data_IF_723906994167
#
_entry.id   IF_723906994167
#
_cell.length_a   1.000
_cell.length_b   1.000
_cell.length_c   1.000
_cell.angle_alpha   90.00
_cell.angle_beta   90.00
_cell.angle_gamma   90.00
#
_symmetry.space_group_name_H-M   'P 1'
#
loop_
_entity.id
_entity.type
_entity.pdbx_description
1 polymer ?
#
# COMPACT_ATOMS: atom_id res chain seq x y z
N UNK A 1 28.78 -10.94 15.63
CA UNK A 1 28.69 -12.34 15.19
C UNK A 1 28.00 -12.60 14.04
N UNK A 2 28.22 -14.14 13.72
CA UNK A 2 27.61 -13.94 12.60
C UNK A 2 25.76 -14.42 12.29
N UNK A 3 25.08 -13.85 11.61
CA UNK A 3 24.06 -14.46 10.96
C UNK A 3 24.12 -15.72 10.98
N UNK A 4 23.61 -16.58 12.21
CA UNK A 4 23.04 -18.32 11.97
C UNK A 4 21.83 -18.06 10.91
N UNK A 5 22.38 -18.51 9.72
CA UNK A 5 21.50 -19.31 8.87
C UNK A 5 20.56 -20.54 9.43
N UNK A 6 19.62 -20.78 9.95
CA UNK A 6 19.05 -21.50 10.44
C UNK A 6 18.55 -22.75 9.25
N UNK A 7 20.34 -23.66 9.33
CA UNK A 7 20.39 -25.03 9.24
C UNK A 7 19.47 -25.86 9.31
N UNK A 8 18.26 -26.16 8.80
CA UNK A 8 17.48 -27.19 9.17
C UNK A 8 17.89 -28.56 8.81
N UNK A 9 17.73 -29.22 9.55
CA UNK A 9 18.22 -30.69 9.75
C UNK A 9 17.02 -31.45 9.11
N UNK A 10 17.20 -31.61 8.03
CA UNK A 10 16.75 -32.92 6.45
C UNK A 10 17.42 -33.88 6.73
N UNK A 11 18.23 -34.57 7.75
CA UNK A 11 18.73 -35.86 7.68
C UNK A 11 17.68 -36.67 8.24
N UNK A 12 16.79 -37.74 7.51
CA UNK A 12 16.09 -38.48 7.72
C UNK A 12 16.62 -39.65 8.35
N UNK A 13 18.04 -40.33 8.54
CA UNK A 13 18.63 -41.07 9.12
C UNK A 13 19.51 -40.59 9.95
N UNK A 14 20.03 -41.33 10.78
CA UNK A 14 21.18 -40.81 11.96
C UNK A 14 22.85 -40.51 10.93
N UNK A 15 22.87 -39.44 10.56
CA UNK A 15 24.06 -38.88 9.99
C UNK A 15 23.30 -37.33 10.16
N UNK A 16 24.52 -36.92 10.18
CA UNK A 16 24.45 -35.32 11.18
C UNK A 16 25.15 -34.72 9.72
N UNK A 17 24.68 -34.86 8.56
CA UNK A 17 24.24 -33.95 7.79
C UNK A 17 23.47 -33.19 7.20
N UNK A 18 23.84 -31.64 6.94
CA UNK A 18 22.61 -30.55 6.93
C UNK A 18 22.50 -30.74 5.33
N UNK A 19 21.21 -31.00 4.66
CA UNK A 19 21.17 -30.97 3.62
C UNK A 19 20.38 -29.78 3.09
N UNK A 20 20.95 -29.44 2.17
CA UNK A 20 19.99 -27.88 1.32
C UNK A 20 19.01 -27.87 0.85
N UNK A 21 17.92 -29.14 0.52
CA UNK A 21 17.04 -29.00 -0.07
C UNK A 21 16.49 -30.52 0.35
N UNK A 22 15.06 -30.65 0.05
CA UNK A 22 13.89 -31.60 -0.21
C UNK A 22 14.62 -33.02 -1.02
N UNK A 23 14.92 -32.13 -2.24
CA UNK A 23 16.00 -33.33 -3.33
C UNK A 23 16.76 -33.51 -2.64
N UNK A 24 17.82 -32.79 -2.59
CA UNK A 24 18.95 -33.39 -1.59
C UNK A 24 18.82 -34.54 -1.00
N UNK A 25 17.79 -34.27 -0.15
CA UNK A 25 17.66 -35.54 0.76
C UNK A 25 16.87 -36.76 1.06
N UNK A 26 16.20 -36.33 -0.95
CA UNK A 26 15.78 -37.83 -1.14
C UNK A 26 16.54 -38.59 -1.89
N UNK A 27 17.90 -38.06 -2.61
CA UNK A 27 18.58 -38.11 -3.44
C UNK A 27 19.83 -38.69 -2.74
N UNK A 28 20.30 -38.48 -1.05
CA UNK A 28 20.70 -39.00 -0.14
C UNK A 28 20.26 -40.29 0.30
N UNK A 29 18.63 -40.70 0.53
CA UNK A 29 18.53 -41.87 1.23
C UNK A 29 18.47 -43.10 0.38
N UNK A 30 18.41 -42.37 -1.28
CA UNK A 30 18.92 -43.50 -2.65
C UNK A 30 20.24 -43.73 -2.32
N UNK A 31 21.28 -42.99 -2.38
CA UNK A 31 22.28 -43.01 -2.82
C UNK A 31 22.99 -43.63 -1.70
N UNK A 32 22.68 -43.17 -0.80
CA UNK A 32 23.95 -43.71 0.85
C UNK A 32 23.01 -45.48 1.45
N UNK A 33 21.61 -44.61 1.60
CA UNK A 33 20.67 -46.04 2.21
C UNK A 33 20.29 -46.98 1.43
N UNK A 34 20.36 -46.89 0.30
CA UNK A 34 19.22 -47.46 -0.88
C UNK A 34 18.15 -47.65 -0.76
N UNK A 35 17.35 -46.62 0.08
CA UNK A 35 15.83 -46.52 0.08
C UNK A 35 15.47 -45.50 -0.44
N UNK A 36 14.43 -45.63 -1.64
CA UNK A 36 13.73 -44.61 -2.27
C UNK A 36 12.40 -44.63 -1.46
N UNK A 37 12.42 -43.81 -1.03
CA UNK A 37 10.96 -43.20 -0.42
C UNK A 37 9.78 -43.19 -1.35
N UNK A 38 9.95 -42.84 -2.53
CA UNK A 38 8.96 -42.43 -3.62
C UNK A 38 8.44 -43.74 -3.68
N UNK A 39 9.22 -44.90 -4.41
CA UNK A 39 8.88 -46.30 -4.04
C UNK A 39 8.21 -47.11 -3.02
N UNK A 40 8.43 -46.39 -1.84
CA UNK A 40 8.40 -47.02 -0.28
C UNK A 40 6.62 -45.93 -0.36
N UNK A 41 6.50 -45.11 -0.68
CA UNK A 41 4.85 -44.26 -1.14
C UNK A 41 4.33 -45.00 -1.84
N UNK A 42 4.88 -45.49 -2.87
CA UNK A 42 3.72 -46.00 -3.74
C UNK A 42 3.51 -47.32 -3.25
N UNK A 43 4.80 -48.53 -3.17
CA UNK A 43 4.24 -49.75 -2.71
C UNK A 43 3.02 -49.98 -1.41
N UNK A 44 3.14 -48.66 -0.22
CA UNK A 44 2.29 -48.68 0.35
C UNK A 44 0.92 -47.82 -0.04
N UNK A 45 0.77 -47.09 -1.09
CA UNK A 45 -0.20 -46.40 -1.17
C UNK A 45 -1.14 -45.49 -0.16
N UNK A 46 0.38 -44.90 -0.01
CA UNK A 46 0.02 -43.79 0.98
C UNK A 46 -0.66 -42.52 0.91
N UNK A 47 -1.95 -41.90 1.26
CA UNK A 47 -1.79 -40.72 0.81
C UNK A 47 -1.12 -39.47 1.62
N UNK A 48 -1.62 -37.93 1.60
CA UNK A 48 -0.82 -37.15 1.94
C UNK A 48 -0.80 -37.27 3.89
N UNK A 49 -1.73 -38.37 4.51
CA UNK A 49 -2.03 -38.18 5.86
C UNK A 49 -0.47 -39.37 6.13
N UNK A 50 -0.70 -40.57 5.57
CA UNK A 50 0.22 -41.61 5.50
C UNK A 50 1.50 -41.29 5.24
N UNK A 51 1.82 -40.22 4.53
CA UNK A 51 3.11 -39.50 4.13
C UNK A 51 4.15 -38.86 5.67
N UNK A 52 2.15 -37.83 6.11
CA UNK A 52 2.53 -37.42 6.87
C UNK A 52 3.28 -38.09 8.55
N UNK A 53 2.57 -39.27 8.73
CA UNK A 53 2.55 -40.34 9.50
C UNK A 53 3.97 -41.12 9.73
N UNK A 54 4.38 -41.62 8.14
CA UNK A 54 5.29 -42.18 7.89
C UNK A 54 6.91 -41.32 8.29
N UNK A 55 6.74 -39.84 7.91
CA UNK A 55 8.02 -39.13 8.18
C UNK A 55 8.03 -38.84 9.69
N UNK A 56 6.71 -38.66 10.04
CA UNK A 56 6.73 -38.59 11.77
C UNK A 56 7.25 -40.10 12.59
N UNK A 57 6.86 -40.70 11.93
CA UNK A 57 7.54 -41.66 12.48
C UNK A 57 8.51 -42.28 12.72
N UNK A 58 9.62 -42.21 11.17
CA UNK A 58 11.11 -42.31 11.34
C UNK A 58 11.76 -40.95 11.58
N UNK A 59 11.18 -39.86 12.22
CA UNK A 59 11.59 -38.90 13.40
C UNK A 59 11.55 -39.32 14.65
N UNK A 60 10.39 -39.87 15.35
CA UNK A 60 10.25 -40.08 16.36
C UNK A 60 10.70 -41.69 16.59
N UNK A 61 11.02 -42.30 15.96
CA UNK A 61 11.66 -43.79 16.35
C UNK A 61 12.89 -44.14 15.68
N UNK A 62 13.63 -43.15 15.26
CA UNK A 62 15.42 -43.43 15.18
C UNK A 62 15.05 -44.60 14.09
N UNK A 63 14.20 -45.02 13.24
CA UNK A 63 14.18 -46.49 12.50
C UNK A 63 15.65 -45.76 11.23
N UNK A 64 16.34 -47.84 10.53
CA UNK A 64 17.04 -47.35 9.69
C UNK A 64 16.25 -47.66 8.51
N UNK A 65 17.37 -47.54 7.77
CA UNK A 65 16.02 -47.65 6.17
C UNK A 65 16.32 -49.21 6.26
N UNK A 66 16.69 -50.49 6.76
CA UNK A 66 16.52 -51.34 6.26
C UNK A 66 15.49 -52.18 7.37
N UNK A 67 14.99 -50.77 8.03
CA UNK A 67 13.76 -51.40 8.99
C UNK A 67 12.58 -50.96 7.95
N UNK A 68 12.41 -50.23 7.27
CA UNK A 68 11.70 -49.50 6.52
C UNK A 68 11.29 -50.86 5.15
N UNK A 69 12.41 -50.98 4.42
CA UNK A 69 12.54 -52.02 3.31
C UNK A 69 11.99 -53.42 3.79
N UNK A 70 12.08 -53.61 4.57
CA UNK A 70 11.10 -55.15 5.33
C UNK A 70 10.14 -55.11 5.58
N UNK A 71 9.40 -54.29 5.50
CA UNK A 71 7.98 -54.15 5.79
C UNK A 71 6.96 -55.05 4.92
N UNK A 72 5.86 -55.81 5.16
CA UNK A 72 5.34 -56.84 4.80
C UNK A 72 3.98 -55.97 4.48
N UNK A 73 3.14 -56.16 3.61
CA UNK A 73 2.15 -55.77 3.07
C UNK A 73 1.08 -55.96 4.65
N UNK A 74 0.27 -54.84 5.17
CA UNK A 74 -0.43 -54.92 5.78
C UNK A 74 -0.48 -54.02 6.69
N UNK A 75 -0.39 -54.21 8.05
CA UNK A 75 -1.01 -52.99 9.23
C UNK A 75 0.82 -52.44 9.06
N UNK A 76 0.90 -51.09 8.76
CA UNK A 76 2.04 -50.16 8.84
C UNK A 76 2.56 -49.56 10.24
N UNK A 77 4.19 -49.83 10.47
CA UNK A 77 4.36 -49.01 11.82
C UNK A 77 4.15 -47.88 12.31
N UNK A 78 3.31 -47.00 11.39
CA UNK A 78 3.13 -45.69 11.52
C UNK A 78 1.80 -45.54 11.49
N UNK A 79 0.84 -46.82 11.32
CA UNK A 79 -0.68 -45.71 10.91
C UNK A 79 -1.26 -45.61 12.29
N UNK A 80 -0.89 -45.11 13.36
CA UNK A 80 -1.45 -44.67 14.58
C UNK A 80 -1.61 -43.44 14.48
N UNK A 81 -2.73 -42.64 14.84
CA UNK A 81 -2.86 -41.02 14.96
C UNK A 81 -1.85 -40.49 15.50
N UNK A 82 -1.12 -40.53 16.65
CA UNK A 82 -0.09 -40.29 17.45
C UNK A 82 1.32 -39.70 16.22
N UNK A 83 1.76 -40.50 15.08
CA UNK A 83 2.50 -39.82 13.94
C UNK A 83 1.68 -38.51 12.95
N UNK A 84 0.63 -37.92 13.37
CA UNK A 84 -0.10 -37.04 12.61
C UNK A 84 0.74 -35.68 13.64
N UNK A 85 1.22 -35.79 14.72
CA UNK A 85 1.78 -34.65 15.36
C UNK A 85 3.67 -34.72 14.45
N UNK A 86 3.53 -32.95 14.05
CA UNK A 86 4.95 -32.66 13.95
C UNK A 86 6.05 -33.27 14.68
N UNK A 87 6.91 -33.87 14.40
CA UNK A 87 8.39 -34.01 15.40
C UNK A 87 9.13 -33.14 15.32
N UNK A 88 9.18 -32.30 14.16
CA UNK A 88 10.58 -31.41 13.85
C UNK A 88 8.74 -30.03 13.74
N UNK A 89 9.37 -28.71 14.27
CA UNK A 89 8.83 -27.83 13.99
C UNK A 89 9.17 -27.09 12.35
N UNK A 90 8.20 -26.85 11.61
CA UNK A 90 8.33 -26.49 9.72
C UNK A 90 8.81 -27.27 9.02
N UNK A 91 9.11 -28.95 9.41
CA UNK A 91 9.94 -30.00 8.75
C UNK A 91 9.64 -29.22 7.27
N UNK A 92 10.50 -29.27 6.68
CA UNK A 92 10.18 -29.04 5.13
C UNK A 92 9.92 -30.60 3.74
N UNK A 93 9.95 -31.54 4.65
CA UNK A 93 9.37 -32.75 4.30
C UNK A 93 7.85 -33.16 4.66
N UNK A 94 7.71 -32.30 5.62
CA UNK A 94 5.73 -32.15 5.69
C UNK A 94 5.29 -31.18 4.66
N UNK A 95 6.28 -30.37 4.38
CA UNK A 95 5.53 -29.25 3.20
C UNK A 95 5.25 -29.95 1.95
N UNK A 96 6.05 -30.72 1.55
CA UNK A 96 6.01 -31.52 0.40
C UNK A 96 4.95 -32.60 -0.52
N UNK A 97 4.21 -32.88 0.24
CA UNK A 97 2.67 -34.01 0.06
C UNK A 97 3.25 -34.83 -0.87
N UNK A 98 2.43 -35.74 -0.81
CA UNK A 98 2.47 -36.87 -1.90
C UNK A 98 2.31 -36.42 -3.67
N UNK A 99 1.91 -35.29 -4.04
CA UNK A 99 1.57 -34.78 -5.38
C UNK A 99 3.01 -34.58 -6.32
N UNK A 100 4.27 -33.97 -5.09
CA UNK A 100 5.62 -34.18 -5.58
C UNK A 100 6.69 -35.71 -5.80
N UNK A 101 5.81 -36.59 -5.27
CA UNK A 101 6.48 -37.83 -5.53
C UNK A 101 5.44 -38.81 -6.61
N UNK A 102 4.23 -38.58 -7.05
CA UNK A 102 3.45 -39.16 -8.89
C UNK A 102 4.57 -38.14 -9.83
N UNK A 103 4.74 -39.14 -10.64
CA UNK A 103 5.27 -38.98 -11.58
C UNK A 103 4.88 -37.87 -12.76
N UNK A 104 5.56 -36.53 -12.35
CA UNK A 104 5.78 -35.87 -13.22
C UNK A 104 6.32 -36.04 -14.90
N UNK A 105 6.02 -35.74 -16.18
CA UNK A 105 7.37 -36.10 -17.31
C UNK A 105 8.77 -35.89 -16.70
N UNK A 106 9.24 -36.86 -17.58
CA UNK A 106 10.80 -37.02 -17.05
C UNK A 106 11.27 -35.39 -17.16
N UNK A 107 12.65 -35.14 -16.38
CA UNK A 107 13.39 -34.08 -16.42
C UNK A 107 13.50 -33.47 -17.64
N UNK A 108 14.00 -34.17 -18.55
CA UNK A 108 14.22 -33.54 -20.20
C UNK A 108 12.94 -33.30 -20.44
N UNK A 109 11.46 -33.65 -20.31
CA UNK A 109 10.17 -33.33 -20.59
C UNK A 109 10.03 -31.64 -19.66
N UNK A 110 10.02 -31.83 -18.64
CA UNK A 110 9.85 -30.81 -17.72
C UNK A 110 11.20 -29.58 -18.20
N UNK A 111 12.01 -29.56 -18.99
CA UNK A 111 13.36 -28.83 -19.29
C UNK A 111 12.34 -28.15 -20.48
N UNK A 112 12.28 -29.18 -21.23
CA UNK A 112 11.80 -28.87 -22.69
C UNK A 112 10.72 -27.60 -22.60
N UNK A 113 9.68 -27.87 -21.35
CA UNK A 113 8.35 -27.16 -21.43
C UNK A 113 8.70 -25.92 -20.75
N UNK A 114 9.46 -25.78 -19.65
CA UNK A 114 10.07 -24.31 -19.37
C UNK A 114 10.71 -23.45 -20.27
N UNK A 115 11.68 -23.90 -21.23
CA UNK A 115 12.14 -23.37 -22.38
C UNK A 115 11.00 -22.77 -23.53
N UNK A 116 10.13 -24.24 -23.67
CA UNK A 116 9.03 -23.31 -24.50
C UNK A 116 8.46 -22.64 -23.91
N UNK A 117 7.79 -22.70 -22.42
CA UNK A 117 6.93 -21.62 -21.85
C UNK A 117 7.95 -20.01 -21.64
N UNK A 118 9.23 -20.18 -21.34
CA UNK A 118 10.49 -18.95 -21.50
C UNK A 118 10.45 -18.56 -23.01
N UNK A 119 10.05 -19.02 -23.98
CA UNK A 119 10.71 -18.57 -25.72
C UNK A 119 9.04 -18.00 -25.91
N UNK A 120 7.90 -18.39 -25.39
CA UNK A 120 6.79 -18.21 -25.56
C UNK A 120 6.89 -16.52 -24.55
N UNK A 121 6.67 -16.26 -23.24
CA UNK A 121 6.91 -15.25 -22.49
C UNK A 121 7.67 -14.01 -23.31
N UNK A 122 9.03 -14.44 -23.48
CA UNK A 122 9.39 -13.83 -24.72
C UNK A 122 9.18 -13.58 -25.53
N UNK A 123 8.81 -14.16 -26.17
CA UNK A 123 7.73 -13.79 -27.99
C UNK A 123 6.72 -12.72 -27.52
N UNK A 124 5.76 -13.28 -26.09
CA UNK A 124 4.96 -11.92 -25.58
C UNK A 124 5.27 -10.79 -25.58
N UNK A 125 6.39 -10.89 -24.34
CA UNK A 125 7.19 -9.39 -24.33
C UNK A 125 7.63 -8.39 -25.60
N UNK A 126 8.35 -9.13 -26.46
CA UNK A 126 8.47 -8.71 -27.61
C UNK A 126 7.49 -8.09 -28.50
N UNK A 127 6.34 -8.59 -28.50
CA UNK A 127 5.02 -8.18 -29.23
C UNK A 127 4.39 -7.20 -28.42
N UNK A 128 4.40 -7.44 -27.13
CA UNK A 128 4.13 -6.04 -26.00
C UNK A 128 4.58 -4.90 -26.69
N UNK A 129 6.13 -5.61 -26.49
CA UNK A 129 6.81 -3.92 -26.48
C UNK A 129 6.90 -2.79 -28.18
N UNK A 130 6.39 -4.18 -29.15
CA UNK A 130 6.01 -3.93 -30.44
C UNK A 130 4.61 -2.83 -30.42
N UNK A 131 3.52 -3.35 -29.67
CA UNK A 131 2.21 -3.01 -29.91
C UNK A 131 2.37 -1.44 -28.78
N UNK A 132 3.16 -1.38 -28.13
CA UNK A 132 3.36 0.00 -27.03
C UNK A 132 4.15 0.89 -28.23
N UNK A 133 5.08 0.49 -29.07
CA UNK A 133 5.92 0.74 -29.75
C UNK A 133 4.60 1.90 -31.08
N UNK A 134 4.17 0.88 -31.43
CA UNK A 134 2.98 1.10 -32.60
C UNK A 134 1.84 2.22 -32.09
N UNK A 135 1.72 1.65 -30.53
CA UNK A 135 0.49 2.86 -29.94
C UNK A 135 1.08 3.80 -29.67
N UNK A 136 2.70 3.95 -29.34
CA UNK A 136 3.08 5.54 -29.16
C UNK A 136 3.32 6.36 -30.68
N UNK A 137 3.65 5.46 -31.96
CA UNK A 137 3.44 6.42 -32.74
C UNK A 137 1.87 6.99 -33.35
N UNK A 138 0.77 5.91 -33.26
CA UNK A 138 -0.38 6.40 -33.44
C UNK A 138 -0.74 7.51 -32.31
N UNK A 139 0.02 7.69 -31.29
CA UNK A 139 -0.79 8.93 -30.31
C UNK A 139 0.26 9.96 -31.25
N UNK A 140 1.29 9.90 -31.27
CA UNK A 140 2.18 11.19 -31.48
C UNK A 140 1.74 11.73 -33.20
N UNK A 141 1.08 10.83 -33.91
CA UNK A 141 0.19 11.20 -35.40
C UNK A 141 -1.17 11.82 -35.01
N UNK A 142 -1.58 11.19 -34.13
CA UNK A 142 -3.22 11.81 -33.36
C UNK A 142 -2.91 13.40 -33.09
N UNK A 143 -1.56 13.62 -31.84
CA UNK A 143 -1.07 14.79 -31.64
C UNK A 143 -0.99 15.87 -32.70
N UNK A 144 -0.40 15.40 -33.65
CA UNK A 144 -0.08 16.06 -34.87
C UNK A 144 -1.49 16.64 -35.85
N UNK A 145 -2.49 16.10 -35.54
CA UNK A 145 -3.40 16.04 -36.26
C UNK A 145 -4.50 17.02 -35.31
N UNK A 146 -4.25 17.00 -34.33
CA UNK A 146 -4.76 17.74 -32.61
C UNK A 146 -4.39 19.33 -33.13
N UNK A 147 -2.83 19.06 -33.17
CA UNK A 147 -2.65 20.89 -33.39
C UNK A 147 -2.02 21.20 -34.65
N UNK A 148 -2.73 20.20 -35.83
CA UNK A 148 -3.11 20.83 -36.63
C UNK A 148 -5.07 21.66 -37.18
N UNK A 149 -5.44 21.21 -36.12
CA UNK A 149 -7.10 21.86 -35.97
C UNK A 149 -6.88 23.56 -35.33
N UNK A 150 -7.70 24.31 -36.42
CA UNK A 150 -7.66 26.02 -36.19
C UNK A 150 -7.82 26.21 -34.53
N UNK A 151 -7.13 27.18 -34.15
CA UNK A 151 -7.52 27.51 -32.92
C UNK A 151 -9.14 28.35 -32.48
N UNK A 152 -10.11 28.03 -32.03
CA UNK A 152 -10.92 28.78 -31.89
C UNK A 152 -11.99 28.01 -30.69
N UNK A 153 -11.57 28.66 -29.22
CA UNK A 153 -12.21 28.30 -27.87
C UNK A 153 -11.18 28.22 -27.22
N UNK A 154 -10.72 29.12 -26.54
CA UNK A 154 -9.92 28.80 -25.24
C UNK A 154 -10.47 28.84 -24.04
N UNK A 155 -11.14 28.06 -23.43
CA UNK A 155 -11.44 27.82 -21.98
C UNK A 155 -10.76 27.37 -21.04
N UNK A 156 -10.05 28.23 -20.01
CA UNK A 156 -8.87 27.72 -18.92
C UNK A 156 -9.19 26.26 -18.36
N UNK A 157 -8.97 25.37 -19.04
CA UNK A 157 -8.82 24.06 -18.49
C UNK A 157 -7.80 23.12 -18.94
N UNK A 158 -6.34 24.25 -18.43
CA UNK A 158 -4.94 23.51 -18.57
C UNK A 158 -4.05 23.62 -17.67
N UNK A 159 -4.48 23.05 -16.63
CA UNK A 159 -3.94 23.41 -15.06
C UNK A 159 -3.26 21.94 -14.36
N UNK A 160 -4.20 21.01 -14.92
CA UNK A 160 -3.81 19.53 -14.54
C UNK A 160 -2.49 19.42 -15.09
N UNK A 161 -1.58 19.31 -14.00
CA UNK A 161 -0.33 18.80 -14.33
C UNK A 161 -0.07 18.07 -15.31
N UNK A 162 0.85 18.08 -16.52
CA UNK A 162 0.71 16.57 -17.30
C UNK A 162 1.86 15.54 -16.91
N UNK A 163 1.10 14.20 -15.95
CA UNK A 163 1.82 13.74 -15.40
C UNK A 163 2.41 12.77 -16.55
N UNK A 164 3.33 12.31 -16.20
CA UNK A 164 4.26 11.01 -16.89
C UNK A 164 3.47 10.49 -16.79
N UNK A 165 3.43 9.53 -18.11
CA UNK A 165 2.59 8.24 -18.42
C UNK A 165 3.37 7.17 -17.08
N UNK A 166 4.37 7.18 -17.05
CA UNK A 166 4.82 5.66 -16.41
C UNK A 166 4.87 6.18 -15.28
N UNK A 167 4.38 7.38 -14.53
CA UNK A 167 4.39 7.73 -12.92
C UNK A 167 3.25 7.21 -12.70
N UNK A 168 2.24 7.85 -13.61
CA UNK A 168 0.53 8.23 -13.53
C UNK A 168 0.60 6.03 -13.45
N UNK A 169 1.45 5.71 -14.09
CA UNK A 169 0.86 3.51 -14.49
C UNK A 169 0.99 3.57 -12.67
N UNK A 170 2.39 3.35 -12.61
CA UNK A 170 2.84 3.41 -10.96
C UNK A 170 2.48 3.43 -10.02
N UNK A 171 1.38 4.72 -9.98
CA UNK A 171 0.50 4.91 -8.81
C UNK A 171 -0.49 4.21 -8.96
N UNK A 172 -1.43 4.07 -10.00
CA UNK A 172 -2.85 2.95 -10.09
C UNK A 172 -2.18 1.73 -10.38
N UNK A 173 -1.23 0.82 -10.39
CA UNK A 173 -0.90 -0.45 -10.15
C UNK A 173 -0.86 -0.85 -9.00
N UNK A 174 -0.41 0.33 -8.28
CA UNK A 174 -0.02 0.12 -6.88
C UNK A 174 -1.65 -0.01 -5.52
N UNK A 175 -2.52 0.65 -6.50
CA UNK A 175 -3.94 0.20 -6.02
C UNK A 175 -4.90 -0.47 -6.52
N UNK A 176 -4.24 -1.29 -7.77
CA UNK A 176 -4.70 -2.57 -8.17
C UNK A 176 -4.49 -3.89 -7.21
N UNK A 177 -3.64 -3.41 -6.33
CA UNK A 177 -3.71 -5.09 -5.16
C UNK A 177 -4.44 -4.52 -4.53
N UNK A 178 -5.14 -5.70 -3.83
CA UNK A 178 -5.73 -5.62 -2.53
C UNK A 178 -5.56 -5.49 -1.19
N UNK A 179 -4.53 -5.39 -0.84
CA UNK A 179 -3.55 -5.06 0.24
C UNK A 179 -3.24 -3.74 1.15
N UNK A 180 -3.46 -2.88 0.48
CA UNK A 180 -4.16 -1.20 0.44
C UNK A 180 -5.08 -1.15 0.85
N UNK A 181 -6.30 -1.74 -0.03
CA UNK A 181 -7.58 -1.46 0.41
C UNK A 181 -8.47 -1.91 1.42
N UNK A 182 -7.61 -3.35 1.94
CA UNK A 182 -7.59 -3.71 2.98
C UNK A 182 -7.36 -3.48 4.44
N UNK A 183 -5.70 -2.50 4.27
CA UNK A 183 -5.40 -1.71 5.18
C UNK A 183 -6.48 -0.36 5.34
N UNK A 184 -6.92 0.15 4.20
CA UNK A 184 -7.79 0.81 4.26
C UNK A 184 -9.02 0.87 4.77
N UNK A 185 -9.82 -0.47 5.00
CA UNK A 185 -11.10 -0.95 4.99
C UNK A 185 -11.04 -0.99 6.70
N UNK A 186 -10.07 -2.03 7.24
CA UNK A 186 -9.93 -1.89 8.54
C UNK A 186 -9.49 -0.81 9.57
N UNK A 187 -8.98 0.07 8.98
CA UNK A 187 -8.74 1.58 9.11
C UNK A 187 -10.26 2.17 10.18
N UNK A 188 -10.93 1.90 11.34
CA UNK A 188 -12.37 1.90 11.67
C UNK A 188 -12.22 3.33 11.63
N UNK A 189 -11.45 4.44 12.16
CA UNK A 189 -11.31 6.01 12.01
C UNK A 189 -12.03 6.41 10.62
N UNK A 190 -11.24 6.26 9.48
CA UNK A 190 -11.70 6.38 8.37
C UNK A 190 -13.22 5.47 7.99
N UNK A 191 -13.37 4.83 7.59
CA UNK A 191 -14.50 4.13 7.15
C UNK A 191 -15.41 4.04 7.80
N UNK A 192 -15.45 4.41 9.36
CA UNK A 192 -16.61 4.34 10.37
C UNK A 192 -16.78 5.77 10.13
N UNK A 193 -16.26 6.90 9.93
CA UNK A 193 -16.35 8.40 9.77
C UNK A 193 -17.35 8.25 8.78
N UNK A 194 -17.01 7.60 7.47
CA UNK A 194 -17.66 8.02 6.07
C UNK A 194 -19.12 7.24 6.57
N UNK A 195 -19.19 6.03 7.10
CA UNK A 195 -20.23 5.45 7.32
C UNK A 195 -21.32 6.80 7.97
N UNK A 196 -20.44 6.99 9.14
CA UNK A 196 -21.70 7.29 9.89
C UNK A 196 -22.21 8.68 9.73
N UNK A 197 -21.08 9.42 9.04
CA UNK A 197 -21.38 10.64 8.18
C UNK A 197 -23.00 10.76 7.19
N UNK A 198 -22.59 9.53 6.44
CA UNK A 198 -23.94 9.33 5.21
C UNK A 198 -24.96 8.59 6.08
N UNK A 199 -25.21 7.74 6.78
CA UNK A 199 -26.51 7.11 7.49
C UNK A 199 -26.82 7.85 8.50
N UNK A 200 -26.34 9.07 9.73
CA UNK A 200 -26.73 9.69 10.29
C UNK A 200 -27.12 11.22 9.28
N UNK A 201 -27.10 11.40 8.10
CA UNK A 201 -27.46 12.65 7.48
C UNK A 201 -28.02 11.82 6.17
N UNK A 202 -29.18 10.97 6.17
CA UNK A 202 -29.74 10.50 5.08
C UNK A 202 -30.37 11.55 4.53
N UNK A 203 -30.70 12.28 4.61
CA UNK A 203 -31.49 13.87 4.31
C UNK A 203 -30.86 14.56 3.26
N UNK A 204 -29.37 14.59 3.53
CA UNK A 204 -28.41 14.71 2.57
C UNK A 204 -28.24 14.14 0.74
N UNK A 205 -28.73 12.62 1.31
CA UNK A 205 -28.29 11.49 0.32
C UNK A 205 -29.68 11.46 -0.23
N UNK A 206 -30.69 11.40 0.33
CA UNK A 206 -31.82 10.58 -0.30
C UNK A 206 -32.38 11.32 -1.98
N UNK A 207 -32.60 10.72 -2.70
CA UNK A 207 -33.06 10.67 -3.68
C UNK A 207 -31.81 11.94 -4.72
N UNK A 208 -30.37 11.84 -4.25
CA UNK A 208 -29.13 12.18 -4.80
C UNK A 208 -28.66 11.27 -5.51
N UNK A 209 -27.91 12.58 -6.76
CA UNK A 209 -27.06 11.52 -7.98
C UNK A 209 -25.81 11.82 -7.14
N UNK A 210 -25.01 10.59 -6.90
CA UNK A 210 -23.75 10.44 -6.06
C UNK A 210 -22.77 10.53 -7.17
N UNK A 211 -21.37 11.12 -7.39
CA UNK A 211 -20.10 10.35 -7.52
C UNK A 211 -19.23 10.43 -6.97
N UNK A 212 -18.81 8.85 -6.88
CA UNK A 212 -17.66 8.70 -6.05
C UNK A 212 -16.13 8.29 -6.94
N UNK A 213 -15.55 9.64 -6.52
CA UNK A 213 -14.25 9.66 -7.25
C UNK A 213 -12.68 8.63 -6.57
N UNK A 214 -12.17 7.95 -7.31
CA UNK A 214 -11.61 7.30 -6.46
C UNK A 214 -12.32 6.27 -5.69
N UNK A 215 -13.06 5.19 -6.18
CA UNK A 215 -13.80 4.55 -5.36
C UNK A 215 -13.37 3.14 -5.18
N UNK A 216 -12.25 2.68 -5.14
CA UNK A 216 -11.71 1.56 -4.90
C UNK A 216 -12.38 0.24 -4.73
N UNK A 217 -12.63 0.32 -3.49
CA UNK A 217 -13.82 -1.63 -3.61
C UNK A 217 -15.14 -0.98 -3.54
N UNK A 218 -15.73 0.41 -4.09
CA UNK A 218 -17.11 0.59 -4.16
C UNK A 218 -17.63 0.92 -2.32
N UNK A 219 -16.71 0.90 -1.62
CA UNK A 219 -17.25 1.03 0.14
C UNK A 219 -18.31 2.34 0.41
N UNK A 220 -17.47 3.49 -0.34
CA UNK A 220 -17.99 4.94 0.29
C UNK A 220 -19.56 4.76 -0.79
N UNK A 221 -19.52 4.49 -1.94
CA UNK A 221 -20.96 3.81 -3.06
C UNK A 221 -22.09 3.08 -2.28
N UNK A 222 -21.35 1.88 -1.96
CA UNK A 222 -22.39 1.10 -1.56
C UNK A 222 -23.09 1.61 -0.07
N UNK A 223 -22.25 2.99 0.55
CA UNK A 223 -22.84 3.66 2.16
C UNK A 223 -23.76 4.47 1.33
N UNK A 224 -23.47 5.43 0.17
CA UNK A 224 -23.87 6.38 -0.32
C UNK A 224 -25.60 5.90 -0.80
N UNK A 225 -25.30 4.63 -1.01
CA UNK A 225 -26.44 4.02 -1.85
C UNK A 225 -27.43 3.47 -0.76
N UNK A 226 -27.30 2.78 0.44
CA UNK A 226 -27.97 2.65 1.37
C UNK A 226 -28.44 3.80 2.29
N UNK A 227 -27.60 5.11 2.26
CA UNK A 227 -27.92 6.06 2.84
C UNK A 227 -29.21 6.83 1.80
N UNK A 228 -29.62 6.00 0.90
CA UNK A 228 -30.59 7.06 -0.20
C UNK A 228 -30.59 7.38 -1.00
N UNK A 229 -29.58 7.35 -1.69
CA UNK A 229 -28.98 7.70 -3.23
C UNK A 229 -29.92 7.28 -4.03
N UNK A 230 -30.16 7.89 -4.83
CA UNK A 230 -31.20 7.81 -6.49
C UNK A 230 -30.41 6.89 -7.51
N UNK A 231 -29.14 7.35 -7.31
CA UNK A 231 -27.72 6.87 -8.35
C UNK A 231 -26.38 7.25 -7.68
N UNK A 232 -25.87 5.84 -7.78
CA UNK A 232 -24.12 6.34 -7.25
C UNK A 232 -23.91 6.11 -8.93
N UNK A 233 -22.46 6.80 -9.07
CA UNK A 233 -22.06 7.12 -10.18
C UNK A 233 -20.44 6.55 -9.56
N UNK A 234 -19.29 5.36 -9.42
CA UNK A 234 -18.25 5.25 -9.21
C UNK A 234 -17.43 5.17 -9.79
N UNK A 235 -16.19 6.02 -10.20
CA UNK A 235 -15.16 5.96 -11.05
C UNK A 235 -14.03 5.65 -10.11
N UNK A 236 -12.81 4.56 -10.66
CA UNK A 236 -11.77 4.15 -10.59
C UNK A 236 -10.61 3.89 -11.85
N UNK A 237 -9.13 4.08 -11.70
CA UNK A 237 -8.55 3.86 -13.26
C UNK A 237 -7.93 2.57 -12.65
N UNK A 238 -7.79 2.18 -11.15
CA UNK A 238 -7.56 0.72 -10.80
C UNK A 238 -7.61 -0.64 -11.06
N UNK A 239 -7.36 -1.20 -11.04
CA UNK A 239 -7.80 -2.48 -11.76
C UNK A 239 -8.54 -3.16 -10.57
N UNK A 240 -8.68 -2.56 -9.11
CA UNK A 240 -9.91 -2.92 -7.96
C UNK A 240 -10.98 -3.05 -8.60
N UNK A 241 -11.16 -2.02 -8.96
CA UNK A 241 -13.04 -2.14 -9.98
C UNK A 241 -12.94 -2.98 -10.40
N UNK A 242 -12.94 -4.24 -10.83
CA UNK A 242 -13.42 -5.41 -11.52
C UNK A 242 -13.62 -6.40 -9.89
N UNK A 243 -12.97 -6.11 -9.10
CA UNK A 243 -13.18 -6.53 -7.26
C UNK A 243 -14.32 -5.43 -7.12
N UNK A 244 -14.24 -4.31 -7.47
CA UNK A 244 -15.90 -3.50 -6.80
C UNK A 244 -17.19 -4.20 -7.06
N UNK A 245 -16.75 -4.25 -8.77
CA UNK A 245 -18.34 -4.67 -10.05
C UNK A 245 -18.81 -6.03 -9.26
N UNK A 246 -17.79 -6.73 -8.43
CA UNK A 246 -18.19 -8.11 -8.19
C UNK A 246 -18.95 -7.97 -6.64
N UNK A 247 -18.33 -6.91 -5.87
CA UNK A 247 -18.32 -6.76 -4.68
C UNK A 247 -19.96 -6.24 -4.81
N UNK A 248 -20.47 -5.10 -5.56
CA UNK A 248 -21.41 -4.34 -5.93
C UNK A 248 -22.77 -5.37 -6.08
N UNK A 249 -22.32 -6.59 -7.09
CA UNK A 249 -23.50 -7.35 -7.73
C UNK A 249 -23.68 -8.13 -6.39
N UNK A 250 -22.64 -8.90 -5.51
CA UNK A 250 -22.86 -9.59 -4.32
C UNK A 250 -23.93 -9.14 -3.37
N UNK A 251 -23.60 -7.44 -3.75
CA UNK A 251 -24.43 -7.11 -2.41
C UNK A 251 -25.87 -6.46 -3.14
N UNK A 252 -26.63 -6.84 -4.53
CA UNK A 252 -27.63 -6.63 -4.86
C UNK A 252 -27.65 -5.24 -4.91
N UNK A 253 -26.52 -4.37 -5.33
CA UNK A 253 -26.38 -2.82 -5.88
C UNK A 253 -26.39 -2.29 -7.20
N UNK A 254 -26.27 -3.18 -7.74
CA UNK A 254 -26.24 -3.03 -9.81
C UNK A 254 -27.18 -1.76 -10.18
N UNK A 255 -28.29 -1.92 -9.86
CA UNK A 255 -29.33 -0.95 -10.20
C UNK A 255 -28.89 0.21 -9.75
N UNK A 256 -28.41 0.75 -8.57
CA UNK A 256 -27.99 1.72 -8.37
C UNK A 256 -26.56 2.33 -7.94
N UNK A 257 -25.56 1.56 -8.09
CA UNK A 257 -24.46 2.01 -8.55
C UNK A 257 -23.86 1.33 -9.90
N UNK A 258 -23.14 2.50 -10.50
CA UNK A 258 -22.86 2.27 -12.16
C UNK A 258 -21.02 2.10 -11.54
N UNK A 259 -20.50 1.29 -12.49
CA UNK A 259 -18.99 1.47 -11.79
C UNK A 259 -18.59 1.72 -12.84
N UNK A 260 -17.50 2.60 -12.91
CA UNK A 260 -17.14 3.37 -14.98
C UNK A 260 -15.08 3.20 -14.55
N UNK A 261 -14.72 2.28 -15.45
CA UNK A 261 -13.56 2.35 -15.20
C UNK A 261 -12.51 3.55 -16.00
N UNK A 262 -11.61 4.32 -15.57
CA UNK A 262 -11.20 4.83 -16.03
C UNK A 262 -10.50 6.87 -15.28
N UNK A 263 -9.94 7.20 -15.63
CA UNK A 263 -9.45 8.64 -14.86
C UNK A 263 -10.94 9.63 -15.01
N UNK A 264 -10.94 10.28 -14.20
CA UNK A 264 -11.91 10.89 -14.52
C UNK A 264 -12.11 12.35 -14.95
N UNK A 265 -10.73 12.55 -15.34
CA UNK A 265 -10.71 13.42 -16.30
C UNK A 265 -10.62 13.13 -18.13
N UNK A 266 -10.78 11.31 -18.50
CA UNK A 266 -10.43 11.48 -19.48
C UNK A 266 -11.81 10.11 -19.78
N UNK A 267 -12.71 10.13 -18.86
CA UNK A 267 -13.84 9.75 -19.22
C UNK A 267 -15.05 10.69 -19.57
N UNK A 268 -16.39 10.30 -19.94
CA UNK A 268 -17.33 11.13 -20.06
C UNK A 268 -18.51 9.92 -19.16
N UNK A 269 -18.46 10.74 -18.09
CA UNK A 269 -19.94 10.58 -17.17
C UNK A 269 -21.81 10.36 -18.01
N UNK A 270 -22.42 9.19 -17.64
CA UNK A 270 -23.50 9.30 -18.11
C UNK A 270 -24.87 10.10 -17.74
N UNK A 271 -24.11 10.97 -17.05
CA UNK A 271 -24.75 12.14 -16.21
C UNK A 271 -24.19 13.40 -16.27
N UNK A 272 -25.23 14.56 -16.68
CA UNK A 272 -24.03 15.87 -17.04
C UNK A 272 -24.20 16.31 -15.70
N UNK A 273 -25.06 16.32 -14.80
CA UNK A 273 -24.55 16.66 -13.63
C UNK A 273 -24.88 15.53 -12.38
N UNK A 274 -24.15 16.19 -10.65
CA UNK A 274 -23.96 15.37 -9.86
C UNK A 274 -24.32 16.12 -8.57
N UNK A 275 -25.48 15.71 -7.59
CA UNK A 275 -25.72 16.65 -6.72
C UNK A 275 -24.63 16.49 -5.47
N UNK A 276 -24.16 15.32 -5.72
CA UNK A 276 -22.79 15.20 -4.41
C UNK A 276 -21.56 14.43 -5.12
N UNK A 277 -20.25 15.48 -4.74
CA UNK A 277 -19.32 14.34 -5.12
C UNK A 277 -18.36 14.00 -3.95
N UNK A 278 -18.12 12.70 -3.57
CA UNK A 278 -17.66 11.80 -2.25
C UNK A 278 -16.20 11.47 -2.47
N UNK A 279 -15.57 11.73 -1.84
CA UNK A 279 -13.75 10.89 -2.43
C UNK A 279 -12.92 10.47 -1.30
N UNK A 280 -12.53 9.66 -1.30
CA UNK A 280 -11.45 9.60 -0.58
C UNK A 280 -9.99 9.62 -0.39
N UNK A 281 -9.83 11.16 -0.71
CA UNK A 281 -8.41 11.61 -1.50
C UNK A 281 -7.49 11.58 -0.91
N UNK A 282 -7.50 11.78 0.51
CA UNK A 282 -6.48 11.85 1.51
C UNK A 282 -5.40 11.29 1.33
N UNK A 283 -4.05 12.35 1.13
CA UNK A 283 -2.84 11.15 1.04
C UNK A 283 -1.70 11.69 2.42
N UNK A 284 -0.90 11.03 2.43
CA UNK A 284 0.00 11.55 3.80
C UNK A 284 0.23 13.28 3.43
N UNK A 285 0.57 14.09 4.05
CA UNK A 285 -0.02 15.50 4.71
C UNK A 285 -0.48 15.68 3.82
N UNK A 286 -1.68 15.31 4.12
CA UNK A 286 -3.27 15.40 3.30
C UNK A 286 -3.16 15.37 1.60
N UNK A 287 -1.89 16.18 1.15
CA UNK A 287 -1.81 16.78 -0.30
C UNK A 287 -0.88 15.51 -1.13
N UNK A 288 -0.18 14.62 -0.55
CA UNK A 288 0.62 13.76 -0.95
C UNK A 288 -0.65 13.17 -2.12
N UNK A 289 0.23 12.86 -3.20
CA UNK A 289 -0.81 11.47 -4.63
C UNK A 289 -1.56 12.57 -5.21
N UNK A 290 -1.95 13.80 -4.78
CA UNK A 290 -2.41 14.76 -5.75
C UNK A 290 -4.03 14.50 -6.45
N UNK A 291 -4.47 13.84 -5.48
CA UNK A 291 -5.57 13.19 -5.58
C UNK A 291 -6.89 13.68 -5.84
N UNK A 292 -6.54 15.14 -4.91
CA UNK A 292 -7.56 16.21 -4.99
C UNK A 292 -7.94 17.06 -6.02
N UNK A 293 -6.84 16.84 -7.38
CA UNK A 293 -7.07 17.69 -8.18
C UNK A 293 -8.02 16.91 -9.16
N UNK A 294 -8.18 15.75 -9.07
CA UNK A 294 -9.36 14.66 -9.67
C UNK A 294 -10.49 15.20 -9.04
N UNK A 295 -10.63 15.63 -7.68
CA UNK A 295 -11.80 15.65 -7.57
C UNK A 295 -12.25 17.11 -7.52
N UNK A 296 -11.36 18.33 -7.89
CA UNK A 296 -11.74 19.53 -8.13
C UNK A 296 -12.10 19.70 -9.25
N UNK A 297 -11.69 18.21 -10.45
CA UNK A 297 -11.35 19.00 -11.85
C UNK A 297 -13.52 18.11 -11.93
N UNK A 298 -13.64 17.29 -11.34
CA UNK A 298 -14.76 16.61 -11.01
C UNK A 298 -15.64 17.59 -10.05
N UNK A 299 -15.51 18.40 -9.57
CA UNK A 299 -16.26 19.53 -9.06
C UNK A 299 -16.73 20.34 -9.92
N UNK A 300 -15.88 20.87 -10.91
CA UNK A 300 -16.01 21.95 -12.04
C UNK A 300 -16.68 21.60 -12.97
N UNK A 301 -16.71 20.25 -13.25
CA UNK A 301 -17.03 19.92 -14.37
C UNK A 301 -18.36 18.78 -14.20
N UNK A 302 -18.42 18.63 -13.13
CA UNK A 302 -19.80 17.62 -13.00
C UNK A 302 -20.89 18.25 -11.73
N UNK A 303 -20.43 18.88 -10.69
CA UNK A 303 -21.13 18.88 -9.43
C UNK A 303 -22.09 20.50 -10.09
N UNK A 304 -23.61 20.12 -9.80
CA UNK A 304 -24.63 20.74 -10.16
C UNK A 304 -24.86 22.06 -8.68
N UNK A 305 -25.27 23.26 -9.72
CA UNK A 305 -25.60 24.37 -8.46
C UNK A 305 -26.14 23.71 -7.07
N UNK A 306 -25.14 24.62 -6.18
CA UNK A 306 -25.73 24.19 -4.86
C UNK A 306 -25.27 22.51 -4.60
N UNK A 307 -24.69 22.29 -5.27
CA UNK A 307 -24.41 20.62 -4.75
C UNK A 307 -23.30 20.72 -3.44
N UNK A 308 -22.75 19.77 -3.41
CA UNK A 308 -21.34 19.69 -2.82
C UNK A 308 -20.08 18.52 -2.22
N UNK A 309 -19.30 19.01 -2.17
CA UNK A 309 -18.13 17.63 -2.04
C UNK A 309 -17.57 17.43 -0.68
N UNK A 310 -17.75 15.90 -0.23
CA UNK A 310 -17.18 15.43 1.09
C UNK A 310 -16.44 14.39 1.11
N UNK A 311 -15.62 15.48 1.88
CA UNK A 311 -15.26 15.84 2.72
C UNK A 311 -15.24 17.34 2.46
N UNK A 312 -15.71 17.96 2.86
CA UNK A 312 -16.15 19.40 2.83
C UNK A 312 -14.88 20.30 3.25
N UNK A 313 -14.57 20.14 4.30
CA UNK A 313 -13.09 20.71 4.84
C UNK A 313 -12.31 19.89 5.73
N UNK A 314 -11.33 20.29 5.11
CA UNK A 314 -9.65 19.76 5.69
C UNK A 314 -8.41 20.76 6.45
N UNK A 315 -8.19 20.15 7.58
CA UNK A 315 -6.97 20.75 7.68
C UNK A 315 -6.05 20.54 8.16
N UNK A 316 -4.91 20.93 8.00
CA UNK A 316 -3.32 20.42 8.34
C UNK A 316 -2.97 21.22 9.32
N UNK A 317 -2.34 20.50 10.18
CA UNK A 317 -2.15 21.13 11.37
C UNK A 317 -0.51 20.35 11.89
N UNK A 318 0.48 21.63 12.44
CA UNK A 318 1.89 21.26 12.53
C UNK A 318 1.55 21.31 13.83
N UNK A 319 2.78 20.39 14.74
CA UNK A 319 2.94 20.62 15.65
C UNK A 319 4.44 20.40 16.42
N UNK A 320 5.38 20.76 17.09
CA UNK A 320 6.83 20.11 17.91
C UNK A 320 6.55 18.98 18.51
N UNK A 321 7.90 18.58 18.01
CA UNK A 321 8.01 17.07 18.82
C UNK A 321 9.53 17.19 19.61
N UNK A 322 9.60 16.71 20.70
CA UNK A 322 11.33 16.97 21.16
C UNK A 322 11.73 15.04 21.24
N UNK A 323 11.69 14.10 19.90
CA UNK A 323 12.38 12.75 19.86
C UNK A 323 13.78 12.85 19.88
N UNK A 324 14.80 13.08 20.84
CA UNK A 324 15.98 12.47 21.06
C UNK A 324 16.38 11.00 20.69
N UNK A 325 15.57 10.60 20.95
CA UNK A 325 16.02 8.83 20.39
C UNK A 325 15.62 8.62 19.20
N UNK A 326 14.43 9.40 18.06
CA UNK A 326 14.34 9.11 16.90
C UNK A 326 15.32 10.07 16.36
N UNK A 327 15.82 11.07 16.91
CA UNK A 327 16.92 12.18 15.85
C UNK A 327 18.09 11.06 16.01
N UNK A 328 18.41 10.45 17.20
CA UNK A 328 19.76 9.78 17.40
C UNK A 328 19.60 8.50 16.28
N UNK A 329 18.66 7.67 16.25
CA UNK A 329 18.73 6.92 15.15
C UNK A 329 18.86 6.96 14.16
N UNK A 330 18.01 7.90 13.46
CA UNK A 330 17.87 8.31 11.85
C UNK A 330 18.40 9.13 11.25
N UNK A 331 19.37 10.39 12.40
CA UNK A 331 20.12 11.00 11.70
C UNK A 331 22.20 11.05 12.28
N UNK A 332 21.79 11.11 13.96
CA UNK A 332 23.09 10.87 14.49
C UNK A 332 24.00 9.55 14.07
N UNK A 333 22.68 8.46 13.53
CA UNK A 333 23.22 7.56 14.10
C UNK A 333 24.80 7.32 12.81
N UNK A 334 24.54 8.32 11.43
CA UNK A 334 25.43 8.24 10.13
C UNK A 334 26.64 8.35 10.58
N UNK A 335 26.74 9.51 12.22
CA UNK A 335 28.11 9.50 12.43
C UNK A 335 29.00 8.79 12.41
N UNK A 336 28.84 6.95 12.79
CA UNK A 336 29.39 6.64 14.00
C UNK A 336 28.70 5.39 13.61
N UNK A 337 28.80 4.90 12.39
CA UNK A 337 28.02 3.03 11.61
C UNK A 337 28.99 2.08 12.04
N UNK A 338 29.28 1.67 13.46
CA UNK A 338 30.24 0.50 13.51
C UNK A 338 31.56 1.31 13.59
N UNK A 339 31.97 2.09 13.96
CA UNK A 339 33.04 2.69 14.02
C UNK A 339 33.60 3.77 12.72
N UNK A 340 32.54 3.55 11.59
CA UNK A 340 33.16 4.03 10.37
C UNK A 340 32.00 5.56 10.24
N UNK A 341 32.84 6.84 10.37
CA UNK A 341 32.29 8.21 9.73
C UNK A 341 30.94 7.52 8.07
N UNK A 342 29.83 7.65 8.43
CA UNK A 342 28.87 7.77 7.23
C UNK A 342 28.26 9.00 7.06
N UNK A 343 28.56 9.90 7.92
CA UNK A 343 27.82 11.14 8.32
C UNK A 343 27.64 11.98 6.09
N UNK A 344 28.46 11.52 5.06
CA UNK A 344 27.99 11.67 4.09
C UNK A 344 26.62 11.26 3.41
N UNK A 345 25.73 10.03 3.97
CA UNK A 345 24.31 9.51 4.10
C UNK A 345 23.20 10.59 4.43
N UNK A 346 23.39 11.57 5.03
CA UNK A 346 22.79 12.53 6.28
C UNK A 346 22.06 13.90 5.14
N UNK A 347 23.14 14.14 3.92
CA UNK A 347 22.70 14.51 2.80
C UNK A 347 21.65 13.92 2.01
N UNK A 348 20.96 12.65 1.99
CA UNK A 348 19.86 11.84 1.26
C UNK A 348 19.37 11.73 2.46
N UNK A 349 19.08 11.34 3.74
CA UNK A 349 18.11 11.14 4.52
C UNK A 349 17.75 12.22 5.59
N UNK A 350 18.60 13.62 5.63
CA UNK A 350 17.50 14.77 6.36
C UNK A 350 16.63 15.29 5.22
N UNK A 351 16.62 15.19 4.20
CA UNK A 351 15.64 15.94 3.56
C UNK A 351 14.40 15.02 3.18
N UNK A 352 14.75 13.73 3.20
CA UNK A 352 13.46 12.73 3.25
C UNK A 352 12.47 12.97 4.57
N UNK A 353 11.08 12.95 4.05
CA UNK A 353 9.88 13.17 5.08
C UNK A 353 9.35 11.88 5.71
N UNK A 354 9.26 11.57 6.80
CA UNK A 354 8.98 10.12 7.35
C UNK A 354 7.49 10.25 7.59
N UNK A 355 6.59 8.98 7.17
CA UNK A 355 5.67 8.71 7.96
C UNK A 355 5.24 7.52 8.67
N UNK A 356 4.95 7.99 9.69
CA UNK A 356 5.42 7.04 10.87
C UNK A 356 3.81 7.35 12.27
N UNK A 357 4.23 6.32 13.15
CA UNK A 357 3.20 6.75 13.96
C UNK A 357 4.10 7.84 15.41
N UNK A 358 3.79 8.65 15.63
CA UNK A 358 4.64 9.75 16.27
C UNK A 358 4.10 9.51 17.82
N UNK A 359 4.49 8.99 19.41
CA UNK A 359 3.81 8.83 20.18
C UNK A 359 3.79 10.28 20.81
N UNK A 360 1.97 10.40 21.47
CA UNK A 360 1.78 11.64 21.92
C UNK A 360 2.41 12.31 23.19
N UNK A 361 3.18 11.31 23.71
CA UNK A 361 3.92 12.07 24.84
C UNK A 361 5.13 12.61 24.31
N UNK A 362 5.45 12.55 23.32
CA UNK A 362 6.81 13.41 22.94
C UNK A 362 6.20 14.69 21.97
N UNK A 363 5.02 14.98 22.09
CA UNK A 363 4.93 16.60 21.71
C UNK A 363 5.38 17.28 22.12
N UNK A 364 5.81 18.58 22.37
CA UNK A 364 6.23 19.35 23.11
C UNK A 364 5.42 20.71 22.95
N UNK A 365 4.59 21.14 21.72
CA UNK A 365 3.73 22.05 21.39
C UNK A 365 2.18 21.28 21.48
N UNK A 366 1.23 22.38 21.27
CA UNK A 366 0.00 22.22 20.70
C UNK A 366 0.00 22.32 19.39
N UNK A 367 -0.99 21.52 18.38
CA UNK A 367 -1.40 21.86 17.09
C UNK A 367 -1.69 22.27 16.75
N UNK A 368 -1.00 23.38 15.87
CA UNK A 368 -1.39 24.52 15.01
C UNK A 368 -1.77 24.60 14.13
N UNK A 369 -3.00 25.07 13.08
CA UNK A 369 -3.42 24.68 11.84
C UNK A 369 -2.69 26.21 11.04
N UNK A 370 -2.15 25.34 10.15
CA UNK A 370 -1.36 26.01 8.83
C UNK A 370 -2.03 26.05 7.68
N UNK A 371 -3.20 25.31 7.40
CA UNK A 371 -3.60 25.35 6.30
C UNK A 371 -5.37 24.58 6.71
N UNK A 372 -6.16 25.54 5.83
CA UNK A 372 -7.40 25.04 6.34
C UNK A 372 -8.09 24.72 4.08
N UNK A 373 -8.95 23.51 3.74
CA UNK A 373 -9.01 23.59 2.72
C UNK A 373 -10.37 23.13 2.48
N UNK A 374 -11.71 24.19 2.15
CA UNK A 374 -12.45 23.85 1.95
C UNK A 374 -12.79 23.43 0.20
N UNK A 375 -13.04 21.74 0.00
CA UNK A 375 -13.01 21.54 -1.09
C UNK A 375 -14.63 22.11 -2.17
N UNK A 376 -15.20 22.61 -1.81
CA UNK A 376 -16.53 23.07 -2.62
C UNK A 376 -15.75 24.49 -3.34
N UNK A 377 -14.71 25.48 -2.43
CA UNK A 377 -14.59 26.24 -2.94
C UNK A 377 -13.09 26.26 -3.37
N UNK A 378 -12.42 25.67 -2.84
CA UNK A 378 -10.57 26.16 -2.95
C UNK A 378 -10.37 25.55 -4.81
N UNK A 379 -9.10 26.39 -5.42
CA UNK A 379 -8.83 26.49 -6.45
C UNK A 379 -7.37 25.15 -6.73
N UNK A 380 -7.29 24.98 -7.12
CA UNK A 380 -5.81 24.12 -7.70
C UNK A 380 -4.51 24.90 -7.21
N UNK A 381 -4.42 26.07 -7.66
CA UNK A 381 -3.32 27.09 -7.46
C UNK A 381 -3.12 27.64 -5.54
N UNK A 382 -4.36 26.99 -4.70
CA UNK A 382 -4.24 27.38 -3.71
C UNK A 382 -3.57 26.47 -2.98
N UNK A 383 -3.71 25.15 -3.43
CA UNK A 383 -3.01 23.39 -3.19
C UNK A 383 -1.22 23.81 -2.51
N UNK A 384 -0.93 24.90 -3.43
CA UNK A 384 0.43 25.30 -3.51
C UNK A 384 0.47 26.65 -1.96
N UNK A 385 0.67 26.24 -1.04
CA UNK A 385 0.84 27.79 -0.11
C UNK A 385 1.91 27.91 0.18
N UNK A 386 1.63 28.95 1.47
CA UNK A 386 2.85 29.79 2.41
C UNK A 386 1.66 29.98 2.99
N UNK A 387 2.45 29.62 4.50
CA UNK A 387 1.94 29.86 5.65
C UNK A 387 3.09 30.20 6.61
N UNK A 388 2.51 31.15 7.75
CA UNK A 388 3.38 31.66 9.46
C UNK A 388 2.47 30.50 10.14
N UNK A 389 3.82 30.40 10.95
CA UNK A 389 3.17 29.89 12.10
C UNK A 389 3.83 29.87 13.48
N UNK A 390 2.95 29.60 14.22
CA UNK A 390 3.64 29.77 15.76
C UNK A 390 3.00 28.70 16.67
N UNK A 391 4.09 28.24 17.08
CA UNK A 391 4.28 26.28 18.00
C UNK A 391 4.33 26.99 19.67
N UNK A 392 3.34 27.37 20.33
CA UNK A 392 3.62 27.34 21.71
C UNK A 392 4.13 26.40 22.73
N UNK A 393 5.64 26.27 23.28
CA UNK A 393 6.27 25.24 23.77
C UNK A 393 5.76 24.82 24.71
N UNK A 394 5.76 23.75 25.16
CA UNK A 394 5.19 23.40 27.08
C UNK A 394 6.07 23.04 27.81
N UNK A 395 7.49 22.18 26.91
CA UNK A 395 8.45 21.71 27.79
C UNK A 395 9.32 22.19 27.53
N UNK A 396 10.72 22.34 28.21
CA UNK A 396 11.96 22.30 27.79
C UNK A 396 12.70 21.50 27.27
N UNK A 397 12.99 21.26 25.96
CA UNK A 397 13.77 20.33 25.71
C UNK A 397 14.53 20.91 24.12
N UNK A 398 15.17 19.83 23.33
CA UNK A 398 15.55 19.90 22.57
C UNK A 398 14.16 19.88 21.18
N UNK A 399 13.84 20.57 20.38
CA UNK A 399 12.40 19.94 19.17
C UNK A 399 13.69 19.16 17.98
N UNK A 400 12.76 18.43 17.71
CA UNK A 400 13.73 17.15 17.37
C UNK A 400 12.98 16.95 15.74
N UNK A 401 11.70 17.10 15.72
CA UNK A 401 10.62 16.87 14.99
C UNK A 401 9.89 17.75 14.72
N UNK A 402 9.24 18.24 13.20
CA UNK A 402 7.69 19.08 12.99
C UNK A 402 6.87 17.91 12.85
N UNK A 403 5.94 17.92 13.10
CA UNK A 403 5.23 17.02 12.75
C UNK A 403 3.44 17.74 12.30
N UNK A 404 3.07 16.91 11.42
CA UNK A 404 1.97 17.27 10.63
C UNK A 404 0.63 16.33 10.61
N UNK A 405 -0.55 16.88 10.85
CA UNK A 405 -1.49 15.82 10.41
C UNK A 405 -2.96 16.09 9.68
N UNK A 406 -3.58 15.67 9.16
CA UNK A 406 -4.41 16.05 8.65
C UNK A 406 -5.80 15.37 9.59
N UNK A 407 -6.48 16.66 9.87
CA UNK A 407 -7.57 16.88 10.50
C UNK A 407 -9.41 17.06 9.40
N UNK A 408 -10.18 16.08 9.35
CA UNK A 408 -11.72 16.66 7.99
C UNK A 408 -12.46 16.54 9.46
N UNK A 409 -13.27 18.00 8.79
CA UNK A 409 -14.29 18.51 9.56
C UNK A 409 -15.18 18.74 8.59
N UNK A 410 -16.26 18.10 9.23
CA UNK A 410 -17.93 18.08 8.58
C UNK A 410 -18.68 18.14 9.92
N UNK A 411 -20.13 19.03 9.38
CA UNK A 411 -20.82 19.24 10.24
C UNK A 411 -20.85 19.10 11.76
N UNK A 412 -21.18 17.05 11.74
CA UNK A 412 -21.59 16.61 12.92
C UNK A 412 -20.41 15.57 13.38
N UNK A 413 -19.88 14.90 12.10
CA UNK A 413 -18.68 14.07 12.09
C UNK A 413 -17.30 14.71 12.11
N UNK A 414 -16.62 14.74 12.78
CA UNK A 414 -14.91 14.71 12.08
C UNK A 414 -14.09 13.97 12.63
N UNK A 415 -12.57 13.64 12.21
CA UNK A 415 -11.81 12.50 12.82
C UNK A 415 -10.70 13.51 12.36
N UNK A 416 -9.48 13.11 13.14
CA UNK A 416 -8.32 13.40 13.06
C UNK A 416 -7.31 12.37 13.53
N UNK A 417 -6.03 12.76 12.32
CA UNK A 417 -5.17 11.55 12.58
C UNK A 417 -4.00 11.97 13.20
N UNK A 418 -4.17 12.68 14.54
CA UNK A 418 -3.26 13.34 15.15
C UNK A 418 -2.93 12.28 16.00
N UNK A 419 -1.02 12.24 16.60
CA UNK A 419 -1.00 11.33 17.68
C UNK A 419 -1.95 10.97 18.81
N UNK A 420 -2.45 11.96 19.17
CA UNK A 420 -3.51 11.83 20.69
C UNK A 420 -4.87 11.00 20.62
N UNK A 421 -5.05 10.70 19.75
CA UNK A 421 -6.31 10.23 18.75
C UNK A 421 -6.38 8.13 18.58
N UNK A 422 -7.00 7.78 17.89
CA UNK A 422 -7.05 6.57 17.87
C UNK A 422 -6.18 7.01 16.32
N UNK A 423 -4.86 5.49 15.98
CA UNK A 423 -4.21 5.43 14.87
C UNK A 423 -4.97 4.94 14.04
N UNK A 424 -4.71 5.95 12.62
CA UNK A 424 -5.10 5.71 11.50
C UNK A 424 -3.93 5.33 10.33
N UNK A 425 -4.27 4.39 9.22
CA UNK A 425 -3.46 4.24 8.27
C UNK A 425 -2.16 5.57 8.16
N UNK A 426 -3.24 6.73 8.02
CA UNK A 426 -2.07 8.07 7.37
C UNK A 426 -1.24 7.85 8.57
N UNK A 427 -0.91 7.80 9.76
CA UNK A 427 -0.05 8.03 10.40
C UNK A 427 0.30 9.20 10.52
N UNK A 428 1.28 9.86 11.00
CA UNK A 428 1.85 11.29 10.78
C UNK A 428 2.99 11.07 9.76
N UNK A 429 2.69 12.36 8.74
CA UNK A 429 4.45 13.20 8.67
C UNK A 429 5.20 13.88 9.44
N UNK A 430 6.48 13.17 9.18
CA UNK A 430 7.41 13.81 10.38
C UNK A 430 8.70 14.41 9.47
N UNK A 431 8.98 15.61 9.79
CA UNK A 431 10.14 16.51 9.40
C UNK A 431 11.52 16.52 10.47
N UNK A 432 12.16 15.53 10.24
CA UNK A 432 13.20 15.94 11.13
C UNK A 432 14.64 16.82 11.16
N UNK A 433 14.64 17.72 12.01
CA UNK A 433 15.71 18.72 11.82
C UNK A 433 17.43 17.98 11.85
N UNK A 434 17.94 18.41 11.06
CA UNK A 434 19.18 18.14 10.59
C UNK A 434 20.15 17.97 12.33
N UNK A 435 19.91 19.23 12.59
CA UNK A 435 20.50 19.64 14.29
C UNK A 435 19.08 20.16 15.16
N UNK A 436 18.79 18.97 16.16
CA UNK A 436 18.03 19.90 17.63
C UNK A 436 17.91 21.14 17.49
N UNK A 437 16.94 21.68 17.96
CA UNK A 437 16.65 23.01 17.92
C UNK A 437 16.34 23.49 19.44
N UNK A 438 17.03 24.12 20.16
CA UNK A 438 16.94 24.17 21.76
C UNK A 438 15.34 24.96 22.18
N UNK A 439 14.79 24.68 22.85
CA UNK A 439 13.33 25.67 23.12
C UNK A 439 13.09 25.18 24.71
N UNK A 440 11.93 26.78 24.96
CA UNK A 440 12.00 26.52 26.58
C UNK A 440 10.58 26.71 26.48
N UNK A 441 9.92 26.15 27.75
CA UNK A 441 8.56 25.73 28.28
C UNK A 441 8.31 27.43 27.75
N UNK A 442 6.96 27.62 27.06
CA UNK A 442 6.25 29.10 27.41
C UNK A 442 6.70 29.75 26.25
N UNK A 443 7.76 29.07 25.44
CA UNK A 443 8.74 29.96 24.45
C UNK A 443 7.69 29.43 22.84
N UNK A 444 7.59 30.80 22.59
CA UNK A 444 6.88 30.90 21.32
C UNK A 444 7.98 30.72 19.74
N UNK A 445 7.76 29.03 18.94
CA UNK A 445 8.27 28.89 17.92
C UNK A 445 7.59 29.55 16.43
N UNK A 446 8.18 30.57 16.05
CA UNK A 446 7.40 31.14 14.89
C UNK A 446 8.27 30.61 13.82
N UNK A 447 7.70 30.31 12.79
CA UNK A 447 8.09 29.84 11.44
C UNK A 447 7.13 30.09 10.30
N UNK A 448 7.91 29.95 9.27
CA UNK A 448 7.38 29.94 8.01
C UNK A 448 7.46 28.30 7.43
N UNK A 449 6.12 27.99 6.81
CA UNK A 449 6.16 26.87 6.14
C UNK A 449 6.22 27.15 4.44
N UNK A 450 6.65 26.40 3.76
CA UNK A 450 6.42 26.40 2.07
C UNK A 450 5.65 25.08 1.60
N UNK A 451 4.63 25.14 1.16
CA UNK A 451 4.49 23.33 0.50
C UNK A 451 4.27 23.67 -1.36
N UNK A 452 5.13 23.19 -2.13
CA UNK A 452 5.14 23.05 -3.32
C UNK A 452 4.97 21.65 -4.13
N UNK A 453 4.07 21.34 -4.79
CA UNK A 453 4.20 19.93 -6.27
C UNK A 453 5.45 19.72 -6.34
N UNK A 454 6.56 18.68 -6.13
CA UNK A 454 7.40 18.89 -7.24
C UNK A 454 7.41 18.25 -8.82
N UNK A 455 7.99 19.39 -9.46
CA UNK A 455 7.44 19.57 -10.87
C UNK A 455 8.35 18.34 -11.46
N UNK A 456 8.86 17.33 -11.01
CA UNK A 456 9.36 16.54 -12.06
C UNK A 456 8.64 14.92 -11.35
N UNK A 457 7.84 15.00 -10.05
CA UNK A 457 6.62 14.40 -10.03
C UNK A 457 5.72 14.47 -9.24
N UNK A 458 4.70 15.36 -10.10
CA UNK A 458 3.72 16.09 -9.48
C UNK A 458 2.72 15.45 -8.15
N UNK A 459 2.60 14.04 -7.39
CA UNK A 459 2.08 13.65 -6.98
C UNK A 459 3.20 13.29 -5.63
N UNK A 460 4.47 14.01 -5.76
CA UNK A 460 5.19 14.19 -4.73
C UNK A 460 5.25 15.70 -4.02
N UNK A 461 5.85 15.70 -3.35
CA UNK A 461 5.74 17.49 -2.24
C UNK A 461 6.53 17.49 -1.97
N UNK A 462 7.54 18.94 -2.26
CA UNK A 462 8.59 19.58 -1.59
C UNK A 462 7.81 20.35 -0.09
N UNK A 463 8.23 20.49 0.80
CA UNK A 463 7.85 21.57 1.79
C UNK A 463 9.22 21.93 2.42
N UNK A 464 9.28 23.17 1.96
CA UNK A 464 10.24 24.43 3.33
C UNK A 464 9.74 25.15 4.39
N UNK A 465 10.88 24.30 5.20
CA UNK A 465 10.25 25.09 6.75
C UNK A 465 11.66 26.34 6.82
N UNK A 466 11.30 27.50 7.20
CA UNK A 466 12.20 28.66 7.71
C UNK A 466 11.81 29.14 9.32
N UNK A 467 12.94 28.54 9.77
CA UNK A 467 12.87 28.65 11.09
C UNK A 467 14.12 29.18 12.06
N UNK A 468 13.58 30.56 12.33
CA UNK A 468 14.95 31.23 12.88
C UNK A 468 16.11 31.74 11.98
N UNK A 469 16.67 31.08 12.23
CA UNK A 469 17.93 31.13 11.23
C UNK A 469 18.38 30.01 10.25
N UNK A 470 17.53 29.22 10.25
CA UNK A 470 17.67 27.63 9.24
C UNK A 470 16.61 27.62 8.13
N UNK A 471 16.70 27.13 6.98
CA UNK A 471 15.88 26.93 6.32
C UNK A 471 16.12 25.54 6.08
N UNK A 472 15.20 24.36 5.46
CA UNK A 472 15.33 23.09 5.46
C UNK A 472 14.16 22.81 4.43
N UNK A 473 14.32 22.09 3.68
CA UNK A 473 13.51 21.09 2.60
C UNK A 473 13.51 20.17 2.63
N UNK A 474 12.54 19.15 2.82
CA UNK A 474 12.10 17.95 2.76
C UNK A 474 11.13 17.22 1.33
N UNK A 475 11.13 16.34 1.00
CA UNK A 475 10.46 15.95 -0.09
C UNK A 475 9.99 14.45 0.70
N UNK A 476 8.31 14.97 0.34
CA UNK A 476 7.47 13.62 0.57
C UNK A 476 7.09 12.88 -1.04
N UNK A 477 7.86 11.56 -0.79
CA UNK A 477 7.72 10.53 -2.05
C UNK A 477 7.28 9.08 -1.82
#
# INVERSE_FOLDING_TARGET
ELHELKKVNLGIFFIFRLLSSVSATLQHCTAEHQLNLIDLIRKHNLDDYGYIKMINFIRSTNCDASGLMGLPDGSLPWDSEAFLRPVLQDDPLLQTGTHTCYSGPSHDALLQRTQAAEERAQRSEEALARAMEDLHKLKLLAQGLVLNAEPGRSGNLSAVAELREDEDEAYFDSYGHYGIHEEMLKDKVRTESYRDFMYRNPEVFRDKVVLDVGCGTGILSMFAAKAGAKKVIAVDQSEIIYQAMDIVRSNQLEDKITLIKGRIEDINLPVEKVDIIISEWMGYFLLFESMLDSVLYARDLYLADGGSVYPDLCNISLAAAGDMQRHQERIAFWDNVYGFNMACMKKAVVPEAVVEVVKAETLISEPTVIQTIDCNRVCLSELEFVSDFCLKIKDTTDCTVSNTQPDTANSDVMFSTGPQVMKTHWKQTVFLLEKPLSVQAGEELQGKITVRKNKKDPRSLLVTFDLRDRKQTYSLQ
#
